data_IF_557613209189
#
_entry.id   IF_557613209189
#
_cell.length_a   1.000
_cell.length_b   1.000
_cell.length_c   1.000
_cell.angle_alpha   90.00
_cell.angle_beta   90.00
_cell.angle_gamma   90.00
#
_symmetry.space_group_name_H-M   'P 1'
#
loop_
_entity.id
_entity.type
_entity.pdbx_description
1 polymer ?
#
# COMPACT_ATOMS: atom_id res chain seq x y z
N UNK A 1 39.13 -47.33 -47.90
CA UNK A 1 38.31 -45.78 -47.92
C UNK A 1 36.89 -46.14 -47.71
N UNK A 2 36.52 -45.92 -46.71
CA UNK A 2 35.83 -44.04 -46.25
C UNK A 2 34.15 -44.93 -47.05
N UNK A 3 32.81 -44.65 -46.31
CA UNK A 3 32.94 -43.89 -45.02
C UNK A 3 31.11 -44.43 -44.80
N UNK A 4 31.01 -45.16 -42.79
CA UNK A 4 30.06 -45.45 -42.86
C UNK A 4 29.08 -44.48 -42.08
N UNK A 5 27.87 -44.16 -42.60
CA UNK A 5 26.92 -43.06 -42.02
C UNK A 5 26.14 -43.34 -41.04
N UNK A 6 26.76 -43.43 -39.76
CA UNK A 6 26.42 -43.52 -38.55
C UNK A 6 24.77 -42.28 -38.95
N UNK A 7 23.54 -42.93 -38.68
CA UNK A 7 22.31 -42.05 -38.12
C UNK A 7 22.27 -42.10 -36.71
N UNK A 8 22.52 -40.70 -36.29
CA UNK A 8 22.84 -40.43 -35.03
C UNK A 8 21.04 -39.78 -35.14
N UNK A 9 19.70 -40.82 -33.84
CA UNK A 9 18.61 -40.08 -34.14
C UNK A 9 18.54 -39.05 -32.77
N UNK A 10 18.64 -37.72 -32.94
CA UNK A 10 18.11 -37.35 -31.30
C UNK A 10 16.67 -37.14 -31.57
N UNK A 11 17.40 -37.75 -29.70
CA UNK A 11 15.44 -37.69 -29.27
C UNK A 11 16.24 -36.40 -28.54
N UNK A 12 15.15 -35.19 -29.35
CA UNK A 12 14.56 -34.23 -28.37
C UNK A 12 13.76 -34.65 -27.55
N UNK A 13 13.97 -35.22 -26.31
CA UNK A 13 13.03 -35.00 -25.67
C UNK A 13 12.43 -33.26 -25.10
N UNK A 14 11.40 -33.02 -25.87
CA UNK A 14 10.97 -31.83 -25.01
C UNK A 14 10.12 -32.15 -23.44
N UNK A 15 11.15 -31.58 -22.59
CA UNK A 15 10.27 -31.43 -21.26
C UNK A 15 9.42 -30.25 -21.60
N UNK A 16 8.11 -30.47 -21.86
CA UNK A 16 7.37 -30.11 -21.52
C UNK A 16 7.16 -29.52 -20.18
N UNK A 17 7.97 -28.44 -19.95
CA UNK A 17 7.46 -27.99 -18.62
C UNK A 17 5.84 -27.61 -18.55
N UNK A 18 5.42 -28.91 -16.97
CA UNK A 18 3.90 -28.44 -16.88
C UNK A 18 3.72 -26.67 -16.81
N UNK A 19 3.16 -26.40 -17.50
CA UNK A 19 2.32 -24.87 -17.21
C UNK A 19 1.85 -24.90 -15.83
N UNK A 20 2.96 -24.24 -15.09
CA UNK A 20 2.63 -24.06 -13.46
C UNK A 20 1.20 -23.56 -13.40
N UNK A 21 -0.20 -24.52 -13.15
CA UNK A 21 -1.40 -24.03 -13.11
C UNK A 21 -1.95 -22.81 -12.34
N UNK A 22 -1.82 -21.45 -13.03
CA UNK A 22 -1.77 -20.51 -11.92
C UNK A 22 -2.52 -20.79 -10.94
N UNK A 23 -2.15 -19.80 -9.85
CA UNK A 23 -3.09 -20.08 -8.34
C UNK A 23 -4.25 -19.22 -8.69
N UNK A 24 -5.63 -19.88 -8.27
CA UNK A 24 -6.38 -18.94 -8.33
C UNK A 24 -7.10 -19.28 -6.85
N UNK A 25 -7.14 -17.46 -6.36
CA UNK A 25 -7.31 -18.00 -4.81
C UNK A 25 -8.91 -18.24 -4.73
N UNK A 26 -9.55 -18.29 -3.26
CA UNK A 26 -10.81 -19.25 -3.43
C UNK A 26 -11.79 -18.36 -3.05
N UNK A 27 -12.81 -18.25 -3.09
CA UNK A 27 -13.70 -16.78 -2.23
C UNK A 27 -13.62 -16.62 -1.11
N UNK A 28 -12.81 -17.18 -0.33
CA UNK A 28 -12.64 -16.63 1.04
C UNK A 28 -11.47 -15.83 1.14
N UNK A 29 -10.72 -16.56 0.53
CA UNK A 29 -8.83 -15.45 0.35
C UNK A 29 -9.23 -14.46 -0.72
N UNK A 30 -10.17 -14.10 -1.34
CA UNK A 30 -10.77 -13.04 -2.01
C UNK A 30 -11.45 -12.03 -1.46
N UNK A 31 -12.23 -12.40 -0.57
CA UNK A 31 -13.24 -11.68 0.03
C UNK A 31 -12.02 -11.11 1.34
N UNK A 32 -10.55 -11.78 1.77
CA UNK A 32 -9.55 -11.57 3.06
C UNK A 32 -8.99 -10.18 1.95
N UNK A 33 -8.62 -10.46 0.53
CA UNK A 33 -7.93 -9.73 -0.44
C UNK A 33 -8.51 -8.21 -0.34
N UNK A 34 -9.58 -8.38 -0.84
CA UNK A 34 -10.95 -7.17 -0.76
C UNK A 34 -10.97 -6.43 0.28
N UNK A 35 -11.02 -7.09 1.75
CA UNK A 35 -11.39 -6.47 2.63
C UNK A 35 -10.23 -6.10 3.14
N UNK A 36 -8.70 -6.14 3.04
CA UNK A 36 -7.15 -6.12 3.25
C UNK A 36 -7.24 -4.83 2.38
N UNK A 37 -7.95 -4.75 0.91
CA UNK A 37 -7.56 -3.94 0.32
C UNK A 37 -8.20 -2.35 0.28
N UNK A 38 -9.91 -2.93 1.16
CA UNK A 38 -10.52 -1.69 1.74
C UNK A 38 -9.90 -0.98 3.08
N UNK A 39 -9.14 -1.66 3.92
CA UNK A 39 -8.58 -1.17 4.72
C UNK A 39 -7.57 -0.45 5.05
N UNK A 40 -6.51 -0.52 3.89
CA UNK A 40 -5.52 0.07 3.22
C UNK A 40 -6.03 1.17 2.62
N UNK A 41 -6.99 1.29 1.78
CA UNK A 41 -7.39 2.05 1.39
C UNK A 41 -8.28 4.07 2.23
N UNK A 42 -9.25 2.79 3.48
CA UNK A 42 -9.26 4.16 4.44
C UNK A 42 -8.41 4.74 5.36
N UNK A 43 -7.30 3.47 5.83
CA UNK A 43 -6.07 3.92 6.59
C UNK A 43 -5.66 4.99 5.71
N UNK A 44 -4.90 5.15 4.84
CA UNK A 44 -4.53 5.74 3.63
C UNK A 44 -4.72 6.90 3.50
N UNK A 45 -5.93 6.61 3.46
CA UNK A 45 -6.82 8.21 2.78
C UNK A 45 -7.28 9.54 4.22
N UNK A 46 -7.06 8.45 5.14
CA UNK A 46 -7.44 9.57 6.80
C UNK A 46 -5.94 9.46 7.22
N UNK A 47 -5.01 9.55 6.58
CA UNK A 47 -3.64 9.41 6.74
C UNK A 47 -2.79 8.96 7.64
N UNK A 48 -3.31 7.66 7.50
CA UNK A 48 -2.94 6.58 8.69
C UNK A 48 -1.86 6.04 8.14
N UNK A 49 -1.25 5.16 9.13
CA UNK A 49 0.29 3.79 8.24
C UNK A 49 -0.77 3.17 7.77
N UNK A 50 -0.11 2.66 6.19
CA UNK A 50 -0.66 1.71 5.40
C UNK A 50 0.24 1.07 4.31
N UNK A 51 -0.18 -0.01 4.26
CA UNK A 51 0.89 -0.89 3.65
C UNK A 51 1.20 -0.23 2.22
N UNK A 52 0.34 0.50 1.85
CA UNK A 52 -0.24 1.14 0.44
C UNK A 52 0.94 2.34 0.31
N UNK A 53 1.11 3.19 1.20
CA UNK A 53 1.79 4.23 1.97
C UNK A 53 3.17 3.68 1.79
N UNK A 54 3.18 2.68 2.53
CA UNK A 54 5.27 2.27 2.73
C UNK A 54 5.89 1.15 1.57
N UNK A 55 5.24 1.15 0.41
CA UNK A 55 5.07 0.29 -0.45
C UNK A 55 5.50 1.46 -1.44
N UNK A 56 5.19 2.92 -1.07
CA UNK A 56 5.72 4.00 -2.07
C UNK A 56 6.30 5.07 -1.60
N UNK A 57 7.41 3.93 -0.41
CA UNK A 57 7.97 5.64 0.46
C UNK A 57 7.31 6.47 0.56
N UNK A 58 6.20 6.46 1.06
CA UNK A 58 5.04 7.59 1.65
C UNK A 58 5.20 7.74 2.84
N UNK A 59 5.42 8.89 3.84
CA UNK A 59 5.71 8.91 5.02
C UNK A 59 4.73 9.80 5.53
N UNK A 60 3.54 9.06 6.65
CA UNK A 60 2.35 9.88 7.03
C UNK A 60 2.76 10.15 8.10
N UNK A 61 2.56 12.08 8.15
CA UNK A 61 3.21 13.35 8.95
C UNK A 61 1.65 13.97 9.17
N UNK A 62 1.62 14.33 10.67
CA UNK A 62 0.21 14.95 11.21
C UNK A 62 0.79 16.41 10.87
N UNK A 63 -0.10 16.88 10.30
CA UNK A 63 -0.03 18.76 10.62
C UNK A 63 0.52 19.16 11.71
N UNK A 64 0.51 18.99 12.99
CA UNK A 64 0.50 19.03 14.12
C UNK A 64 1.83 18.45 14.25
N UNK A 65 2.24 17.87 14.22
CA UNK A 65 3.56 17.06 14.21
C UNK A 65 4.85 17.83 13.33
N UNK A 66 4.25 17.87 11.75
CA UNK A 66 5.38 18.59 11.55
C UNK A 66 5.55 19.68 11.68
N UNK A 67 4.39 21.08 12.26
CA UNK A 67 4.78 21.97 12.74
C UNK A 67 5.10 22.04 14.32
N UNK A 68 5.58 20.76 14.82
CA UNK A 68 6.30 21.14 16.07
C UNK A 68 7.80 20.70 15.82
N UNK A 69 8.05 19.84 14.66
CA UNK A 69 9.10 19.90 14.41
C UNK A 69 10.21 20.73 13.93
N UNK A 70 9.35 21.22 12.99
CA UNK A 70 10.01 22.68 12.81
C UNK A 70 9.75 24.16 13.92
N UNK A 71 9.21 23.87 14.88
CA UNK A 71 9.41 24.75 15.58
C UNK A 71 10.50 24.50 16.42
N UNK A 72 10.78 23.18 16.66
CA UNK A 72 12.03 22.62 17.45
C UNK A 72 13.41 22.87 16.66
N UNK A 73 13.73 23.44 15.57
CA UNK A 73 14.56 23.20 14.40
C UNK A 73 15.10 24.35 14.75
N UNK A 74 16.66 24.55 14.51
CA UNK A 74 17.74 25.46 14.26
C UNK A 74 16.93 26.11 13.43
N UNK A 75 16.99 27.96 13.65
CA UNK A 75 16.61 28.63 12.60
C UNK A 75 17.60 29.15 11.51
N UNK A 76 19.22 28.90 12.01
CA UNK A 76 20.12 29.27 11.28
C UNK A 76 20.42 27.75 9.90
N UNK A 77 20.30 26.46 10.57
CA UNK A 77 20.04 25.15 9.42
C UNK A 77 19.52 25.77 7.78
N UNK A 78 19.72 24.88 7.07
CA UNK A 78 19.21 25.14 5.74
C UNK A 78 17.74 24.01 5.80
N UNK A 79 16.61 24.62 5.73
CA UNK A 79 15.31 23.59 5.07
C UNK A 79 15.82 22.16 4.58
N UNK A 80 15.52 21.23 5.39
CA UNK A 80 15.10 20.22 4.72
C UNK A 80 14.74 19.70 3.49
N UNK A 81 15.33 19.20 2.26
CA UNK A 81 14.45 19.04 1.16
C UNK A 81 13.65 17.81 1.44
N UNK A 82 12.45 17.49 0.86
CA UNK A 82 11.80 16.29 1.21
C UNK A 82 12.17 15.19 -0.15
N UNK A 83 13.04 14.20 0.24
CA UNK A 83 13.35 13.02 -0.64
C UNK A 83 12.24 12.00 -0.98
N UNK A 84 11.38 12.13 -0.41
CA UNK A 84 10.18 11.68 -0.60
C UNK A 84 9.20 12.10 -0.31
N UNK A 85 7.70 11.82 -1.13
CA UNK A 85 6.56 12.55 -1.01
C UNK A 85 5.79 11.97 0.70
N UNK A 86 4.92 13.15 1.65
CA UNK A 86 4.94 12.82 3.12
C UNK A 86 3.37 12.68 2.81
N UNK A 87 2.49 11.73 2.86
CA UNK A 87 1.42 11.76 3.43
C UNK A 87 0.98 12.97 4.45
N UNK A 88 0.51 14.23 4.65
CA UNK A 88 0.24 15.18 5.49
C UNK A 88 -1.22 14.81 5.62
N UNK A 89 -1.65 14.98 7.28
CA UNK A 89 -2.99 14.89 7.52
C UNK A 89 -2.90 16.05 8.90
N UNK A 90 -4.50 16.19 8.96
CA UNK A 90 -4.97 16.91 10.05
C UNK A 90 -6.21 17.46 9.88
N UNK A 91 -7.06 18.18 10.82
CA UNK A 91 -8.17 18.72 10.63
C UNK A 91 -7.93 20.20 9.70
N UNK A 92 -8.44 20.68 9.53
CA UNK A 92 -8.83 21.92 8.91
C UNK A 92 -9.24 23.07 9.68
N UNK A 93 -8.25 23.72 9.48
CA UNK A 93 -8.75 25.28 10.38
C UNK A 93 -8.98 26.62 8.85
N UNK A 94 -8.45 26.65 7.92
CA UNK A 94 -9.24 27.39 6.64
C UNK A 94 -8.74 26.71 5.44
N UNK A 95 -10.13 27.03 4.56
CA UNK A 95 -9.53 26.91 3.32
C UNK A 95 -9.50 27.82 2.18
N UNK A 96 -8.91 27.81 1.30
CA UNK A 96 -9.37 28.87 0.04
C UNK A 96 -9.03 28.85 -1.38
N UNK A 97 -8.50 29.72 -2.06
CA UNK A 97 -8.28 29.82 -3.28
C UNK A 97 -7.66 31.05 -4.07
N UNK A 98 -6.23 30.58 -4.91
CA UNK A 98 -5.60 31.66 -5.25
C UNK A 98 -5.55 31.48 -6.79
N UNK A 99 -6.37 32.43 -7.68
CA UNK A 99 -6.48 32.50 -9.07
C UNK A 99 -4.49 32.04 -9.88
N UNK A 100 -5.08 31.11 -10.25
CA UNK A 100 -3.23 30.34 -10.93
C UNK A 100 -2.28 29.65 -9.87
N UNK A 101 -2.67 29.42 -8.48
CA UNK A 101 -2.12 28.87 -7.52
C UNK A 101 -2.87 27.54 -7.03
N UNK A 102 -4.00 27.66 -7.59
CA UNK A 102 -4.58 26.04 -6.92
C UNK A 102 -5.88 26.87 -5.65
N UNK A 103 -6.42 25.46 -5.02
CA UNK A 103 -6.43 25.65 -3.53
C UNK A 103 -5.67 25.18 -2.50
N UNK A 104 -5.62 25.52 -1.73
CA UNK A 104 -5.11 25.66 0.16
C UNK A 104 -5.56 25.63 0.91
N UNK A 105 -5.16 24.96 1.73
CA UNK A 105 -5.28 24.00 3.19
C UNK A 105 -4.95 24.79 4.30
N UNK A 106 -5.35 25.43 5.20
CA UNK A 106 -4.79 25.86 6.33
C UNK A 106 -4.55 24.79 7.76
N UNK A 107 -4.07 24.13 8.58
CA UNK A 107 -4.16 22.96 9.31
C UNK A 107 -5.14 23.57 10.27
N UNK A 108 -5.45 22.97 10.77
CA UNK A 108 -5.68 23.43 12.69
C UNK A 108 -4.60 22.56 13.42
N UNK A 109 -4.72 23.18 14.58
CA UNK A 109 -3.89 22.44 16.34
C UNK A 109 -2.41 22.56 15.37
N UNK A 110 -2.07 23.57 14.60
CA UNK A 110 -0.78 23.87 14.35
C UNK A 110 0.06 24.84 15.20
N UNK A 111 1.04 25.17 15.89
CA UNK A 111 1.63 25.87 16.66
C UNK A 111 2.29 27.19 15.82
N UNK A 112 2.98 27.59 15.63
CA UNK A 112 4.36 28.48 14.75
C UNK A 112 5.52 27.88 14.64
N UNK A 113 5.74 27.08 13.39
CA UNK A 113 5.01 27.58 11.92
C UNK A 113 3.70 27.32 12.12
N UNK A 114 2.75 28.02 11.42
CA UNK A 114 1.44 27.34 10.68
C UNK A 114 1.08 26.21 9.60
N UNK A 115 0.83 25.34 9.47
CA UNK A 115 0.95 24.33 8.29
C UNK A 115 -0.59 24.74 7.36
N UNK A 116 0.19 24.89 5.89
CA UNK A 116 -0.61 24.79 4.94
C UNK A 116 -0.16 23.95 3.67
N UNK A 117 -1.57 23.42 3.33
CA UNK A 117 -1.01 22.38 1.89
C UNK A 117 -1.78 23.58 1.25
N UNK A 118 -0.97 22.93 -0.48
CA UNK A 118 -1.43 23.34 -1.90
C UNK A 118 -1.69 22.17 -2.95
N UNK A 119 -2.92 21.50 -3.17
CA UNK A 119 -3.12 21.01 -4.57
C UNK A 119 -2.48 21.35 -5.77
N UNK A 120 -1.82 20.34 -6.24
CA UNK A 120 -1.32 20.37 -7.98
C UNK A 120 -1.63 21.06 -8.56
N UNK A 121 -1.90 21.82 -10.12
CA UNK A 121 -2.19 21.69 -10.74
C UNK A 121 -3.40 21.12 -11.41
N UNK A 122 -4.63 20.97 -11.74
CA UNK A 122 -5.45 20.21 -12.06
C UNK A 122 -6.03 18.95 -10.99
N UNK A 123 -5.69 19.56 -9.95
CA UNK A 123 -6.08 18.58 -9.08
C UNK A 123 -7.40 19.09 -8.15
N UNK A 124 -8.32 18.12 -7.76
CA UNK A 124 -9.30 18.32 -7.04
C UNK A 124 -9.82 17.25 -6.22
N UNK A 125 -10.55 17.63 -4.85
CA UNK A 125 -10.94 17.18 -4.12
C UNK A 125 -12.48 16.89 -4.37
N UNK A 126 -12.73 15.91 -3.75
CA UNK A 126 -13.90 15.03 -3.93
C UNK A 126 -15.25 16.07 -2.75
N UNK A 127 -15.18 16.93 -3.46
CA UNK A 127 -16.45 17.89 -2.52
C UNK A 127 -15.35 19.01 -2.01
N UNK A 128 -15.78 19.92 -1.25
CA UNK A 128 -14.86 21.34 -0.69
C UNK A 128 -15.28 20.83 0.92
N UNK A 129 -14.25 20.61 1.45
CA UNK A 129 -13.92 20.50 2.71
C UNK A 129 -14.10 21.98 3.48
N UNK A 130 -14.26 21.80 4.83
CA UNK A 130 -14.66 22.97 5.48
C UNK A 130 -13.57 22.64 6.57
N UNK A 131 -13.62 23.92 7.61
CA UNK A 131 -13.09 23.85 8.88
C UNK A 131 -13.74 23.00 9.73
N UNK A 132 -12.81 22.42 10.52
CA UNK A 132 -13.08 21.13 11.60
C UNK A 132 -13.32 19.95 11.05
N UNK A 133 -13.35 19.55 9.64
CA UNK A 133 -13.20 18.34 9.06
C UNK A 133 -11.46 17.70 8.43
N UNK A 134 -11.98 16.72 8.84
CA UNK A 134 -10.22 16.05 8.36
C UNK A 134 -9.91 15.99 6.96
N UNK A 135 -8.76 16.19 6.87
CA UNK A 135 -8.30 16.41 5.15
C UNK A 135 -7.03 15.30 5.08
N UNK A 136 -6.24 14.34 4.35
CA UNK A 136 -5.25 14.09 4.72
C UNK A 136 -4.73 13.81 2.61
N UNK A 137 -3.50 14.98 2.78
CA UNK A 137 -2.84 14.79 0.84
C UNK A 137 -1.42 13.99 1.19
N UNK A 138 -1.25 13.30 -0.16
CA UNK A 138 -0.22 13.50 -0.86
C UNK A 138 0.65 14.33 -1.13
N UNK A 139 1.92 15.08 -0.74
CA UNK A 139 2.76 15.84 -1.06
C UNK A 139 3.99 15.82 -0.98
N UNK A 140 4.68 16.52 -2.25
CA UNK A 140 5.85 16.55 -2.98
C UNK A 140 7.36 17.64 -2.60
N UNK A 141 6.75 18.55 -1.73
CA UNK A 141 7.33 19.86 -1.71
C UNK A 141 6.87 20.25 -0.35
N UNK A 142 7.77 21.05 0.29
CA UNK A 142 7.82 21.75 1.62
C UNK A 142 8.75 22.69 1.50
N UNK A 143 8.20 24.03 1.95
CA UNK A 143 8.99 25.48 1.96
C UNK A 143 8.80 26.06 3.11
N UNK A 144 9.40 27.00 3.72
CA UNK A 144 9.02 27.46 4.71
C UNK A 144 9.25 29.23 4.50
N UNK A 145 7.89 29.88 5.02
CA UNK A 145 8.02 31.30 4.60
C UNK A 145 7.21 32.12 5.58
N UNK A 146 8.05 33.26 6.64
CA UNK A 146 7.66 33.81 7.11
C UNK A 146 5.71 33.17 8.22
N UNK A 147 6.78 32.16 9.08
CA UNK A 147 6.15 31.69 10.01
C UNK A 147 5.00 30.73 9.72
N UNK A 148 5.12 30.29 8.15
CA UNK A 148 3.76 29.59 7.42
C UNK A 148 4.92 28.22 6.55
N UNK A 149 4.72 26.81 7.26
CA UNK A 149 5.30 25.63 7.19
C UNK A 149 4.49 25.24 5.66
N UNK A 150 4.79 25.17 4.14
CA UNK A 150 3.73 25.64 3.74
C UNK A 150 4.42 24.11 3.04
N UNK A 151 3.16 23.11 2.37
CA UNK A 151 3.28 21.76 1.57
C UNK A 151 2.60 22.22 0.20
N UNK A 152 3.33 21.68 -1.25
CA UNK A 152 2.94 21.74 -2.42
C UNK A 152 2.80 20.52 -3.00
N UNK A 153 2.21 21.07 -4.27
CA UNK A 153 2.37 19.64 -5.09
C UNK A 153 1.41 18.66 -4.76
N UNK A 154 0.26 18.88 -4.44
CA UNK A 154 -0.63 17.82 -3.08
C UNK A 154 -1.24 17.09 -3.91
N UNK A 155 -1.48 15.73 -4.15
CA UNK A 155 -2.51 15.38 -4.32
C UNK A 155 -3.68 14.68 -3.47
N UNK A 156 -5.42 14.24 -3.68
CA UNK A 156 -5.84 13.67 -2.51
C UNK A 156 -5.83 12.73 -2.07
N UNK A 157 -5.23 12.35 -0.82
CA UNK A 157 -5.08 11.04 -0.61
C UNK A 157 -5.93 9.75 -0.70
N UNK A 158 -7.19 10.19 -1.10
CA UNK A 158 -8.37 8.84 -1.05
C UNK A 158 -7.77 8.92 -2.58
N UNK A 159 -7.61 9.64 -3.59
CA UNK A 159 -7.53 9.32 -5.03
C UNK A 159 -5.93 8.57 -5.20
N UNK A 160 -5.17 8.80 -4.69
CA UNK A 160 -3.95 7.77 -4.59
C UNK A 160 -3.85 6.68 -3.95
N UNK A 161 -4.61 6.23 -2.79
CA UNK A 161 -4.97 5.55 -2.30
C UNK A 161 -5.78 4.14 -3.05
N UNK A 162 -6.85 5.12 -3.71
CA UNK A 162 -7.38 3.27 -4.37
C UNK A 162 -7.10 3.38 -6.11
N UNK A 163 -5.72 4.22 -6.20
CA UNK A 163 -4.86 3.80 -7.78
C UNK A 163 -3.79 3.02 -7.24
N UNK A 164 -3.43 3.32 -6.10
CA UNK A 164 -1.97 2.39 -5.60
C UNK A 164 -2.75 0.77 -4.94
N UNK A 165 -4.11 0.71 -4.49
CA UNK A 165 -4.77 -0.29 -3.97
C UNK A 165 -4.89 -1.25 -5.58
N UNK A 166 -5.34 -0.37 -6.63
CA UNK A 166 -5.62 -1.11 -7.48
C UNK A 166 -4.34 -1.79 -8.55
N UNK A 167 -3.13 -1.04 -8.56
CA UNK A 167 -2.14 -1.40 -8.62
C UNK A 167 -1.33 -2.66 -7.60
N UNK A 168 -1.73 -2.57 -6.68
CA UNK A 168 -1.65 -3.68 -5.60
C UNK A 168 -2.19 -5.08 -5.76
N UNK A 169 -3.64 -4.93 -6.25
CA UNK A 169 -4.42 -5.96 -6.96
C UNK A 169 -4.20 -6.37 -8.11
N UNK A 170 -3.52 -5.50 -8.69
CA UNK A 170 -2.98 -6.28 -9.96
C UNK A 170 -1.29 -6.91 -10.15
N UNK A 171 -0.58 -6.59 -9.50
CA UNK A 171 0.59 -6.95 -8.86
C UNK A 171 0.58 -8.35 -7.84
N UNK A 172 -1.19 -8.81 -7.34
CA UNK A 172 -1.16 -9.78 -6.56
C UNK A 172 -1.87 -10.53 -7.20
N UNK A 173 -2.67 -10.33 -8.54
CA UNK A 173 -2.83 -11.24 -9.42
C UNK A 173 -1.72 -11.96 -9.99
N UNK A 174 -1.10 -10.64 -10.69
CA UNK A 174 0.11 -11.49 -11.36
C UNK A 174 1.57 -12.71 -10.67
N UNK A 175 1.38 -12.27 -9.60
CA UNK A 175 1.96 -12.83 -8.62
C UNK A 175 1.27 -14.56 -8.28
N UNK A 176 0.34 -14.37 -8.38
CA UNK A 176 -1.02 -16.13 -8.12
C UNK A 176 -0.87 -16.55 -9.72
N UNK A 177 0.20 -15.93 -10.81
CA UNK A 177 0.13 -16.31 -12.27
C UNK A 177 1.67 -16.48 -11.87
N UNK A 178 2.03 -16.85 -11.58
CA UNK A 178 3.57 -17.32 -10.91
C UNK A 178 4.55 -16.08 -11.73
N UNK A 179 4.33 -15.08 -12.12
CA UNK A 179 5.13 -13.90 -12.24
C UNK A 179 5.96 -13.57 -11.40
N UNK A 180 7.38 -12.94 -11.33
CA UNK A 180 8.48 -12.56 -10.20
C UNK A 180 7.40 -11.37 -10.15
N UNK A 181 7.60 -10.66 -8.37
CA UNK A 181 7.08 -9.71 -7.65
C UNK A 181 8.57 -9.50 -6.70
N UNK A 182 7.82 -8.56 -6.04
CA UNK A 182 8.72 -7.52 -5.15
C UNK A 182 8.21 -8.18 -3.65
N UNK A 183 9.08 -8.53 -2.54
CA UNK A 183 8.97 -9.36 -1.21
C UNK A 183 7.80 -9.05 -0.91
N UNK A 184 7.47 -7.62 -0.75
CA UNK A 184 6.32 -7.18 -0.03
C UNK A 184 5.34 -7.65 -0.66
N UNK A 185 4.85 -7.74 -1.64
CA UNK A 185 3.79 -8.28 -2.27
C UNK A 185 3.72 -9.64 -2.02
N UNK A 186 4.97 -10.70 -2.56
CA UNK A 186 4.83 -12.01 -2.05
C UNK A 186 4.19 -11.95 -0.55
N UNK A 187 4.90 -11.44 0.46
CA UNK A 187 4.56 -11.60 2.00
C UNK A 187 3.17 -10.98 1.79
N UNK A 188 2.09 -10.06 1.25
CA UNK A 188 1.37 -9.83 1.46
C UNK A 188 0.20 -10.73 0.55
N UNK A 189 0.18 -11.80 -0.38
CA UNK A 189 -0.17 -12.65 -0.90
C UNK A 189 -0.16 -14.22 -0.25
N UNK A 190 0.64 -13.95 0.52
CA UNK A 190 1.34 -15.41 1.46
C UNK A 190 0.01 -15.45 2.86
N UNK A 191 0.07 -13.94 3.60
CA UNK A 191 -0.47 -13.38 4.58
C UNK A 191 -2.05 -13.34 4.38
N UNK A 192 -2.79 -13.03 3.18
CA UNK A 192 -3.83 -13.55 2.93
C UNK A 192 -4.42 -14.50 2.78
N UNK A 193 -3.14 -15.49 2.29
CA UNK A 193 -3.49 -16.72 1.99
C UNK A 193 -4.22 -17.42 3.49
N UNK A 194 -2.79 -17.05 4.47
CA UNK A 194 -2.75 -17.43 6.13
C UNK A 194 -4.03 -16.90 6.86
N UNK A 195 -4.20 -15.87 6.62
CA UNK A 195 -5.85 -15.48 7.36
C UNK A 195 -6.81 -15.96 6.75
N UNK A 196 -6.83 -16.35 5.54
CA UNK A 196 -8.19 -17.37 4.90
C UNK A 196 -8.25 -18.61 5.37
N UNK A 197 -7.30 -19.18 5.71
CA UNK A 197 -7.22 -20.46 6.69
C UNK A 197 -7.26 -20.20 8.25
N UNK A 198 -7.26 -19.60 8.32
CA UNK A 198 -7.40 -19.61 10.07
C UNK A 198 -8.56 -19.01 10.37
N UNK A 199 -9.55 -18.28 9.63
CA UNK A 199 -11.10 -18.21 9.58
C UNK A 199 -11.57 -19.29 10.59
N UNK A 200 -12.64 -18.67 10.98
CA UNK A 200 -13.68 -19.76 11.71
C UNK A 200 -14.40 -20.17 10.66
N UNK A 201 -14.80 -21.08 10.88
CA UNK A 201 -16.34 -21.55 9.90
C UNK A 201 -17.21 -20.64 10.59
N UNK A 202 -18.16 -19.53 9.66
CA UNK A 202 -19.19 -18.90 9.58
C UNK A 202 -18.59 -17.53 9.97
N UNK A 203 -16.95 -17.21 9.84
CA UNK A 203 -16.52 -15.66 10.24
C UNK A 203 -16.93 -14.69 9.17
N UNK A 204 -18.04 -15.14 8.15
CA UNK A 204 -18.90 -14.36 6.94
C UNK A 204 -18.75 -13.55 6.02
N UNK A 205 -17.09 -14.67 5.76
CA UNK A 205 -16.35 -14.65 4.43
C UNK A 205 -16.91 -15.67 3.27
N UNK A 206 -17.54 -15.49 2.40
CA UNK A 206 -17.30 -14.02 1.61
C UNK A 206 -18.74 -13.03 1.98
N UNK A 207 -20.02 -13.84 2.47
CA UNK A 207 -21.08 -13.40 2.34
C UNK A 207 -21.56 -12.22 3.62
N UNK A 208 -20.95 -11.71 4.28
CA UNK A 208 -21.00 -10.78 5.14
C UNK A 208 -19.79 -9.80 5.42
N UNK A 209 -19.51 -8.87 4.97
CA UNK A 209 -18.41 -8.13 4.90
C UNK A 209 -18.10 -7.54 5.72
N UNK A 210 -19.17 -6.84 7.08
CA UNK A 210 -18.63 -6.37 8.30
C UNK A 210 -18.35 -7.60 8.76
N UNK A 211 -18.78 -8.49 8.98
CA UNK A 211 -18.30 -9.55 9.88
C UNK A 211 -17.05 -10.48 9.27
N UNK A 212 -16.92 -10.44 7.95
CA UNK A 212 -15.57 -10.84 7.28
C UNK A 212 -14.33 -10.15 8.07
N UNK A 213 -14.36 -8.65 7.88
CA UNK A 213 -13.35 -7.73 8.63
C UNK A 213 -13.41 -7.97 9.72
N UNK A 214 -14.46 -7.92 10.71
CA UNK A 214 -14.08 -8.23 12.26
C UNK A 214 -13.32 -9.60 12.46
N UNK A 215 -13.67 -10.60 11.56
CA UNK A 215 -13.36 -12.05 12.11
C UNK A 215 -11.53 -11.94 11.62
N UNK A 216 -11.58 -11.19 10.45
CA UNK A 216 -9.99 -11.14 9.96
C UNK A 216 -8.73 -10.28 11.33
N UNK A 217 -9.58 -9.17 12.03
CA UNK A 217 -9.11 -8.53 12.88
C UNK A 217 -8.96 -9.07 14.12
N UNK A 218 -9.76 -10.25 14.28
CA UNK A 218 -9.12 -11.14 15.45
C UNK A 218 -8.56 -12.37 15.17
N UNK A 219 -8.12 -12.87 14.00
CA UNK A 219 -7.04 -13.89 14.03
C UNK A 219 -5.83 -13.31 14.80
N UNK A 220 -5.37 -14.42 15.33
CA UNK A 220 -4.31 -14.18 16.11
C UNK A 220 -2.76 -15.46 14.76
N UNK A 221 -1.84 -14.94 14.44
CA UNK A 221 -1.33 -15.11 13.68
C UNK A 221 -0.96 -16.78 13.61
N UNK A 222 -0.95 -16.99 12.64
CA UNK A 222 -1.02 -18.54 12.49
C UNK A 222 0.51 -19.24 13.08
N UNK A 223 0.33 -20.49 13.33
CA UNK A 223 1.69 -21.49 13.62
C UNK A 223 2.58 -21.54 12.65
N UNK A 224 3.91 -22.22 12.47
CA UNK A 224 4.50 -22.50 11.80
C UNK A 224 4.44 -23.82 10.54
N UNK A 225 3.26 -24.54 11.26
CA UNK A 225 2.90 -25.52 10.57
C UNK A 225 1.81 -25.13 9.00
N UNK A 226 1.09 -24.28 9.44
CA UNK A 226 -0.20 -23.64 8.69
C UNK A 226 0.51 -22.83 7.34
N UNK A 227 1.90 -22.21 7.71
CA UNK A 227 2.85 -21.18 6.94
C UNK A 227 3.00 -22.33 5.48
N UNK A 228 3.41 -23.42 6.06
CA UNK A 228 4.37 -23.82 5.75
C UNK A 228 3.22 -25.10 4.44
N UNK A 229 1.99 -25.13 4.97
CA UNK A 229 0.76 -25.90 4.20
C UNK A 229 0.63 -24.64 2.42
N UNK A 230 0.47 -23.35 3.28
CA UNK A 230 -0.01 -22.23 2.28
C UNK A 230 0.95 -22.04 1.34
N UNK A 231 2.90 -22.06 1.61
CA UNK A 231 4.02 -22.12 1.13
C UNK A 231 3.86 -23.43 -0.35
N UNK A 232 3.54 -24.32 0.53
CA UNK A 232 3.53 -25.83 -0.30
C UNK A 232 2.14 -25.76 -1.41
N UNK A 233 1.46 -25.10 -0.89
CA UNK A 233 0.23 -25.36 -2.31
C UNK A 233 0.08 -24.03 -3.00
N UNK A 234 0.92 -23.06 -2.77
CA UNK A 234 1.69 -21.91 -3.54
C UNK A 234 2.41 -22.43 -4.56
N UNK A 235 3.39 -23.38 -4.35
CA UNK A 235 5.03 -23.92 -4.86
C UNK A 235 4.11 -24.79 -5.86
N UNK A 236 3.15 -25.29 -5.65
CA UNK A 236 2.39 -26.84 -6.62
C UNK A 236 1.77 -26.04 -7.66
N UNK A 237 1.13 -24.83 -7.36
CA UNK A 237 0.52 -24.10 -8.22
C UNK A 237 1.31 -23.25 -9.17
N UNK A 238 3.06 -23.41 -9.24
CA UNK A 238 3.78 -22.44 -9.63
C UNK A 238 4.23 -21.43 -9.45
N UNK A 239 3.34 -20.95 -8.13
CA UNK A 239 3.91 -19.63 -7.96
C UNK A 239 5.25 -19.19 -7.42
N UNK A 240 5.96 -18.05 -8.28
CA UNK A 240 7.58 -17.82 -7.70
C UNK A 240 7.24 -17.28 -6.73
N UNK A 241 7.95 -17.84 -5.47
CA UNK A 241 8.10 -17.59 -4.17
C UNK A 241 9.80 -17.08 -3.80
N UNK A 242 10.51 -16.90 -4.77
CA UNK A 242 12.09 -16.43 -4.65
C UNK A 242 12.27 -15.18 -3.80
N UNK A 243 11.07 -14.26 -4.11
CA UNK A 243 11.22 -13.10 -3.52
C UNK A 243 10.97 -12.90 -2.35
N UNK A 244 10.06 -14.16 -1.89
CA UNK A 244 9.32 -14.15 0.23
C UNK A 244 11.03 -14.07 0.75
N UNK A 245 10.69 -13.38 1.80
CA UNK A 245 11.56 -13.21 2.71
C UNK A 245 10.42 -13.90 4.13
N UNK A 246 11.29 -15.26 4.85
CA UNK A 246 10.06 -15.51 6.09
C UNK A 246 10.27 -14.55 6.64
N UNK A 247 11.08 -13.90 7.19
CA UNK A 247 11.30 -13.24 8.20
C UNK A 247 11.01 -11.51 8.14
N UNK A 248 10.34 -11.52 7.23
CA UNK A 248 9.54 -10.34 7.12
C UNK A 248 8.19 -10.42 8.27
N UNK A 249 7.94 -9.17 8.98
CA UNK A 249 6.89 -9.30 9.51
C UNK A 249 5.59 -9.11 8.85
N UNK A 250 4.16 -9.64 9.34
CA UNK A 250 2.76 -9.63 9.20
C UNK A 250 2.95 -8.34 9.08
N UNK A 251 2.07 -7.70 7.81
CA UNK A 251 1.73 -6.81 6.86
C UNK A 251 0.71 -6.15 7.50
N UNK A 252 0.05 -6.86 8.57
CA UNK A 252 -1.52 -6.70 8.99
C UNK A 252 -1.24 -7.69 10.51
N UNK A 253 -1.97 -6.40 11.58
CA UNK A 253 -1.65 -6.54 12.94
C UNK A 253 -1.25 -5.62 13.49
N UNK A 254 -1.38 -4.19 13.52
CA UNK A 254 -1.30 -2.91 14.74
C UNK A 254 -1.80 -3.61 15.82
#
# INVERSE_FOLDING_TARGET
MLFMKKLLALLCVSWSVPAGAAYVPNATEQAVLEAVLRDEVVSFSTGGHSFVGESQGIVPVTAASASQAMAARDRNARMPELKQPLLLSGALAATGSVAGQGEWFDFADTAAPKVRARLAPGQTLAGKPKAGQALALVCGKMDLAKDTLSFSGCEPAAAVAEREAARLKDALAAFYQGKPTDAKVATLAINISLYAQELPVGSGCPGDEARCGASIAAVKLPSLGHKNAVLQRLREAGVDLSTFNPRQQPLFGH
#
